data_IF_949876789660
#
_entry.id   IF_949876789660
#
_cell.length_a   1.000
_cell.length_b   1.000
_cell.length_c   1.000
_cell.angle_alpha   90.00
_cell.angle_beta   90.00
_cell.angle_gamma   90.00
#
_symmetry.space_group_name_H-M   'P 1'
#
loop_
_entity.id
_entity.type
_entity.pdbx_description
1 polymer ?
#
# COMPACT_ATOMS: atom_id res chain seq x y z
N UNK A 1 17.54 15.13 -3.67
CA UNK A 1 16.47 14.12 -2.52
C UNK A 1 16.31 12.89 -3.36
N UNK A 2 16.38 11.90 -2.71
CA UNK A 2 16.18 10.52 -3.08
C UNK A 2 14.40 10.67 -2.95
N UNK A 3 14.06 9.15 -4.26
CA UNK A 3 12.63 9.57 -4.53
C UNK A 3 11.85 9.35 -3.16
N UNK A 4 10.38 9.57 -3.01
CA UNK A 4 9.98 10.20 -2.00
C UNK A 4 9.42 8.09 -1.87
N UNK A 5 9.18 8.46 -0.60
CA UNK A 5 8.67 6.62 0.04
C UNK A 5 6.64 7.04 -0.36
N UNK A 6 6.56 7.73 -0.02
CA UNK A 6 4.89 7.84 0.25
C UNK A 6 4.53 9.27 -0.57
N UNK A 7 3.75 9.20 -1.57
CA UNK A 7 3.12 9.92 -2.23
C UNK A 7 1.54 10.22 -1.53
N UNK A 8 0.89 11.59 -1.42
CA UNK A 8 -0.28 11.28 -1.51
C UNK A 8 -1.02 12.04 -2.65
N UNK A 9 -2.28 11.07 -2.95
CA UNK A 9 -2.77 11.57 -4.27
C UNK A 9 -3.38 12.98 -4.16
N UNK A 10 -3.12 14.02 -5.52
CA UNK A 10 -3.28 15.72 -5.46
C UNK A 10 -2.09 16.70 -5.16
N UNK A 11 -1.00 15.77 -4.41
CA UNK A 11 0.12 16.36 -3.93
C UNK A 11 1.15 16.68 -5.49
N UNK A 12 1.92 18.25 -5.17
CA UNK A 12 3.02 18.48 -6.22
C UNK A 12 4.38 17.49 -5.16
N UNK A 13 4.53 16.32 -6.45
CA UNK A 13 5.70 16.39 -5.75
C UNK A 13 7.09 16.03 -6.79
N UNK A 14 8.37 16.26 -6.29
CA UNK A 14 9.62 16.87 -6.69
C UNK A 14 10.11 16.20 -6.23
N UNK A 15 11.73 15.76 -6.66
CA UNK A 15 12.83 14.79 -6.16
C UNK A 15 13.99 14.47 -7.61
N UNK A 16 14.84 14.80 -6.52
CA UNK A 16 15.93 14.69 -8.31
C UNK A 16 16.70 13.33 -7.55
N UNK A 17 17.35 12.54 -8.50
CA UNK A 17 18.04 11.80 -9.15
C UNK A 17 19.51 12.04 -9.56
N UNK A 18 20.81 11.65 -9.03
CA UNK A 18 22.42 12.00 -9.05
C UNK A 18 22.36 11.16 -9.88
N UNK A 19 22.27 9.79 -9.93
CA UNK A 19 22.65 8.33 -10.19
C UNK A 19 22.25 8.61 -11.62
N UNK A 20 21.89 8.74 -12.69
CA UNK A 20 22.15 9.22 -14.16
C UNK A 20 22.79 10.41 -14.60
N UNK A 21 23.53 9.44 -15.39
CA UNK A 21 24.94 10.40 -15.98
C UNK A 21 24.08 12.07 -16.47
N UNK A 22 24.75 13.35 -16.33
CA UNK A 22 25.00 14.44 -16.77
C UNK A 22 24.73 14.54 -18.56
N UNK A 23 25.54 13.18 -18.95
CA UNK A 23 25.46 13.49 -20.49
C UNK A 23 24.61 12.96 -20.84
N UNK A 24 23.57 12.12 -20.83
CA UNK A 24 22.19 11.20 -20.77
C UNK A 24 21.36 12.73 -21.83
N UNK A 25 21.22 12.42 -23.20
CA UNK A 25 20.44 12.70 -23.70
C UNK A 25 18.91 13.02 -23.44
N UNK A 26 18.26 12.02 -22.69
CA UNK A 26 17.27 11.73 -22.08
C UNK A 26 16.96 10.58 -20.74
N UNK A 27 16.47 11.46 -19.62
CA UNK A 27 16.24 10.76 -18.27
C UNK A 27 14.61 10.41 -18.45
N UNK A 28 13.95 9.20 -17.95
CA UNK A 28 12.39 9.07 -17.50
C UNK A 28 12.40 8.16 -16.44
N UNK A 29 11.62 8.93 -15.17
CA UNK A 29 11.04 8.02 -14.26
C UNK A 29 9.87 7.27 -14.65
N UNK A 30 9.98 6.02 -14.88
CA UNK A 30 8.81 5.17 -15.17
C UNK A 30 7.90 4.46 -13.37
N UNK A 31 6.77 4.76 -13.22
CA UNK A 31 6.48 4.32 -12.24
C UNK A 31 4.94 3.52 -12.47
N UNK A 32 4.84 2.22 -12.09
CA UNK A 32 3.34 1.37 -12.45
C UNK A 32 2.75 0.67 -10.62
N UNK A 33 1.78 0.54 -10.66
CA UNK A 33 1.44 -0.09 -9.80
C UNK A 33 1.32 -2.05 -10.20
N UNK A 34 1.35 -2.72 -9.26
CA UNK A 34 0.86 -4.24 -9.87
C UNK A 34 -0.25 -4.76 -10.29
N UNK A 35 -0.42 -3.79 -10.95
CA UNK A 35 -1.70 -3.68 -11.97
C UNK A 35 -1.60 -3.61 -13.44
N UNK A 36 -2.36 -4.11 -14.35
CA UNK A 36 -2.17 -4.32 -16.00
C UNK A 36 -2.81 -2.75 -16.08
N UNK A 37 -2.62 -2.04 -17.38
CA UNK A 37 -3.21 -0.62 -17.73
C UNK A 37 -2.96 0.54 -17.03
N UNK A 38 -2.05 0.34 -15.92
CA UNK A 38 -1.97 1.86 -15.38
C UNK A 38 -0.46 2.15 -15.19
N UNK A 39 -0.06 3.14 -15.35
CA UNK A 39 1.70 3.64 -15.12
C UNK A 39 1.89 5.14 -15.50
N UNK A 40 2.82 5.59 -14.96
CA UNK A 40 3.07 7.52 -15.36
C UNK A 40 4.25 7.36 -15.61
N UNK A 41 4.53 8.00 -16.83
CA UNK A 41 6.09 7.96 -17.06
C UNK A 41 6.25 9.68 -17.31
N UNK A 42 7.50 10.36 -16.13
CA UNK A 42 8.03 11.14 -16.17
C UNK A 42 9.22 11.57 -16.59
N UNK A 43 9.48 12.39 -17.59
CA UNK A 43 10.44 13.36 -18.08
C UNK A 43 11.33 13.92 -17.47
N UNK A 44 12.29 13.66 -16.82
CA UNK A 44 13.48 14.50 -16.47
C UNK A 44 13.82 15.91 -16.93
N UNK A 45 14.05 16.70 -15.90
CA UNK A 45 15.44 18.15 -16.46
C UNK A 45 16.26 17.84 -15.47
N UNK A 46 17.36 18.04 -16.27
CA UNK A 46 18.45 17.97 -15.71
C UNK A 46 19.45 19.21 -15.39
N UNK A 47 19.44 19.50 -14.06
CA UNK A 47 19.97 20.80 -13.20
C UNK A 47 21.57 20.14 -12.84
N UNK A 48 22.27 21.45 -13.38
CA UNK A 48 23.58 21.56 -13.25
C UNK A 48 23.79 21.05 -11.89
N UNK A 49 23.55 21.63 -10.69
CA UNK A 49 23.48 21.88 -9.46
C UNK A 49 23.27 20.79 -9.10
N UNK A 50 22.38 19.50 -8.75
CA UNK A 50 21.42 18.92 -8.33
C UNK A 50 21.36 17.27 -9.28
N UNK A 51 21.48 17.44 -10.47
CA UNK A 51 21.16 15.93 -11.48
C UNK A 51 19.77 16.29 -11.81
N UNK A 52 19.16 14.83 -12.29
CA UNK A 52 17.54 14.98 -13.15
C UNK A 52 16.59 15.17 -12.08
N UNK A 53 16.05 16.35 -11.93
CA UNK A 53 14.81 16.77 -11.05
C UNK A 53 13.70 16.30 -12.20
N UNK A 54 13.08 15.29 -11.21
CA UNK A 54 11.18 14.76 -11.62
C UNK A 54 10.21 15.68 -10.81
N UNK A 55 9.43 15.66 -11.64
CA UNK A 55 8.32 16.75 -10.91
C UNK A 55 6.75 15.83 -11.74
N UNK A 56 5.97 15.29 -10.62
CA UNK A 56 4.42 14.76 -10.89
C UNK A 56 3.88 16.13 -10.63
N UNK A 57 2.75 16.59 -11.06
CA UNK A 57 1.54 17.60 -11.31
C UNK A 57 0.43 17.01 -10.45
N UNK A 58 -0.02 17.78 -9.70
CA UNK A 58 -1.25 17.27 -8.56
C UNK A 58 -2.17 16.61 -9.44
N UNK A 59 -2.58 17.06 -10.80
CA UNK A 59 -3.58 16.18 -11.44
C UNK A 59 -3.07 14.63 -11.55
N UNK A 60 -2.02 14.62 -11.91
CA UNK A 60 -1.24 13.46 -11.93
C UNK A 60 -1.88 12.16 -10.91
N UNK A 61 -0.99 13.00 -9.80
CA UNK A 61 -1.05 12.31 -8.32
C UNK A 61 -2.60 11.78 -7.81
N UNK A 62 -3.44 12.97 -8.48
CA UNK A 62 -5.00 12.63 -7.89
C UNK A 62 -5.43 11.85 -9.02
N UNK A 63 -4.88 11.29 -9.78
CA UNK A 63 -5.30 10.15 -11.14
C UNK A 63 -4.54 8.57 -10.55
N UNK A 64 -3.53 8.62 -9.61
CA UNK A 64 -3.14 7.03 -9.42
C UNK A 64 -4.12 6.76 -7.70
N UNK A 65 -4.01 5.59 -8.39
CA UNK A 65 -3.87 4.46 -7.69
C UNK A 65 -3.73 4.62 -6.38
N UNK A 66 -4.51 4.15 -4.98
CA UNK A 66 -3.86 4.11 -3.57
C UNK A 66 -3.16 2.95 -3.65
N UNK A 67 -2.17 2.51 -3.48
CA UNK A 67 -1.39 1.64 -3.04
C UNK A 67 0.34 1.13 -2.83
N UNK A 68 0.80 0.10 -3.37
CA UNK A 68 2.18 0.18 -3.88
C UNK A 68 2.33 0.59 -5.43
N UNK A 69 3.47 0.87 -5.70
CA UNK A 69 3.73 1.47 -7.15
C UNK A 69 4.91 1.00 -6.93
N UNK A 70 5.59 0.77 -7.83
CA UNK A 70 7.22 0.46 -8.34
C UNK A 70 8.00 1.58 -9.20
N UNK A 71 9.11 2.18 -8.80
CA UNK A 71 9.86 3.22 -9.62
C UNK A 71 10.97 2.87 -10.53
N UNK A 72 11.38 2.88 -11.58
CA UNK A 72 12.27 2.89 -12.22
C UNK A 72 13.20 3.89 -12.93
N UNK A 73 13.86 4.30 -12.87
CA UNK A 73 14.66 5.54 -13.77
C UNK A 73 15.65 5.39 -14.67
N UNK A 74 15.27 5.29 -15.91
CA UNK A 74 15.53 5.05 -17.58
C UNK A 74 16.31 6.04 -17.81
N UNK A 75 17.50 5.87 -18.08
CA UNK A 75 18.46 6.73 -19.15
C UNK A 75 18.24 6.64 -20.79
N UNK A 76 17.93 7.22 -21.64
CA UNK A 76 18.18 6.66 -22.92
C UNK A 76 19.42 7.12 -23.50
N UNK A 77 20.48 6.18 -23.82
CA UNK A 77 21.89 6.44 -24.25
C UNK A 77 21.80 6.03 -25.81
N UNK A 78 23.29 6.53 -26.31
CA UNK A 78 23.12 6.23 -28.19
C UNK A 78 23.10 5.04 -28.21
N UNK A 79 23.83 3.96 -26.93
CA UNK A 79 23.92 3.01 -27.27
C UNK A 79 22.50 1.86 -26.69
N UNK A 80 21.08 2.40 -26.25
CA UNK A 80 20.34 2.25 -26.10
C UNK A 80 19.78 2.34 -24.84
N UNK A 81 18.68 1.92 -23.99
CA UNK A 81 18.04 2.49 -22.80
C UNK A 81 19.13 1.85 -21.90
N UNK A 82 19.02 2.49 -20.81
CA UNK A 82 19.96 1.69 -19.28
C UNK A 82 19.24 1.91 -18.18
N UNK A 83 18.96 1.19 -16.97
CA UNK A 83 18.48 1.06 -16.29
C UNK A 83 19.05 1.70 -15.43
N UNK A 84 19.07 2.75 -14.12
CA UNK A 84 20.08 3.54 -13.30
C UNK A 84 19.25 3.54 -11.73
N UNK A 85 18.32 3.36 -11.70
CA UNK A 85 17.40 3.01 -10.11
C UNK A 85 16.47 1.53 -10.28
N UNK A 86 17.21 0.74 -9.76
CA UNK A 86 16.29 -0.76 -9.39
C UNK A 86 15.03 -0.31 -8.98
N UNK A 87 13.50 -1.30 -9.00
CA UNK A 87 12.66 -1.36 -8.51
C UNK A 87 12.41 -0.35 -6.70
N UNK A 88 12.59 0.75 -6.63
CA UNK A 88 12.27 1.39 -5.56
C UNK A 88 10.54 1.45 -5.18
N UNK A 89 9.92 1.10 -4.06
CA UNK A 89 8.54 1.16 -3.72
C UNK A 89 8.38 2.55 -3.13
N UNK A 90 7.08 2.78 -3.93
CA UNK A 90 6.48 3.96 -2.88
C UNK A 90 5.15 3.58 -3.05
N UNK A 91 4.92 4.10 -1.97
CA UNK A 91 3.29 3.92 -1.40
C UNK A 91 2.16 5.71 -1.86
N UNK A 92 1.18 5.06 -2.61
CA UNK A 92 0.25 6.46 -2.90
C UNK A 92 -0.56 6.01 -1.76
N UNK A 93 -0.87 7.09 -1.45
CA UNK A 93 -1.96 7.23 -0.14
C UNK A 93 -3.02 8.00 -0.76
N UNK A 94 -4.25 7.98 -0.48
CA UNK A 94 -5.28 8.67 -0.65
C UNK A 94 -5.33 9.82 -0.54
N UNK A 95 -6.03 11.07 -1.20
CA UNK A 95 -5.96 12.33 -0.56
C UNK A 95 -7.45 12.68 0.70
N UNK A 96 -6.91 12.89 1.62
CA UNK A 96 -8.05 13.16 2.76
C UNK A 96 -8.74 14.52 2.50
N UNK A 97 -7.95 15.62 1.43
CA UNK A 97 -8.69 16.43 1.38
C UNK A 97 -9.81 16.33 0.20
N UNK A 98 -11.02 17.07 0.15
CA UNK A 98 -12.16 17.39 -0.45
C UNK A 98 -12.64 18.98 -1.03
N UNK A 99 -12.90 18.67 -1.73
CA UNK A 99 -13.24 20.14 -2.73
C UNK A 99 -15.31 19.93 -2.11
N UNK A 100 -15.75 21.40 -2.80
CA UNK A 100 -17.52 21.39 -2.72
C UNK A 100 -18.37 20.45 -2.79
N UNK A 101 -17.89 19.77 -3.55
CA UNK A 101 -18.83 18.17 -3.62
C UNK A 101 -18.94 17.30 -2.48
N UNK A 102 -17.89 17.70 -1.42
CA UNK A 102 -17.78 16.94 -0.23
C UNK A 102 -17.05 15.63 -0.15
N UNK A 103 -16.35 14.63 1.21
CA UNK A 103 -15.86 13.82 1.05
C UNK A 103 -16.04 12.27 0.21
N UNK A 104 -15.07 12.57 -0.65
CA UNK A 104 -15.56 10.82 -1.28
C UNK A 104 -15.72 9.54 -0.18
N UNK A 105 -16.56 9.06 -0.77
CA UNK A 105 -16.35 7.55 0.66
C UNK A 105 -15.03 7.40 0.48
N UNK A 106 -14.58 7.06 1.66
CA UNK A 106 -13.31 6.83 2.00
C UNK A 106 -13.06 5.79 3.41
N UNK A 107 -12.64 4.82 3.28
CA UNK A 107 -12.57 3.43 4.40
C UNK A 107 -11.01 3.89 5.11
N UNK A 108 -11.16 4.75 6.12
CA UNK A 108 -9.58 4.77 6.91
C UNK A 108 -9.37 3.24 7.87
N UNK A 109 -10.17 2.47 7.25
CA UNK A 109 -9.38 1.26 8.10
C UNK A 109 -8.55 0.36 7.14
N UNK A 110 -7.28 -0.53 7.49
CA UNK A 110 -6.44 -1.01 7.34
C UNK A 110 -7.62 -2.68 6.67
N UNK A 111 -7.10 -3.07 5.94
CA UNK A 111 -7.12 -4.52 5.24
C UNK A 111 -7.24 -5.32 6.28
N UNK A 112 -6.44 -5.70 7.16
CA UNK A 112 -6.76 -6.45 8.64
C UNK A 112 -7.67 -5.83 9.21
N UNK A 113 -8.11 -4.84 9.19
CA UNK A 113 -9.33 -4.24 9.92
C UNK A 113 -10.98 -4.70 9.17
N UNK A 114 -10.89 -4.49 7.86
CA UNK A 114 -11.68 -4.81 7.38
C UNK A 114 -11.95 -6.48 7.15
N UNK A 115 -11.22 -7.28 7.16
CA UNK A 115 -10.81 -8.94 6.93
C UNK A 115 -11.64 -9.13 8.36
N UNK A 116 -11.18 -8.61 9.27
CA UNK A 116 -11.24 -9.24 10.86
C UNK A 116 -13.06 -8.76 10.33
N UNK A 117 -13.28 -7.38 10.17
CA UNK A 117 -14.99 -6.99 10.26
C UNK A 117 -15.80 -8.25 9.53
N UNK A 118 -15.21 -8.56 8.45
CA UNK A 118 -15.68 -9.48 7.54
C UNK A 118 -15.90 -10.86 8.59
N UNK A 119 -14.94 -11.15 8.89
CA UNK A 119 -14.29 -12.69 9.72
C UNK A 119 -15.54 -12.56 10.94
N UNK A 120 -15.85 -11.41 11.76
CA UNK A 120 -16.58 -11.23 12.80
C UNK A 120 -18.07 -11.44 12.31
N UNK A 121 -18.43 -10.63 11.11
CA UNK A 121 -19.65 -10.80 10.56
C UNK A 121 -20.14 -12.00 10.60
N UNK A 122 -19.05 -13.26 9.60
CA UNK A 122 -19.54 -14.36 9.38
C UNK A 122 -19.36 -15.58 10.41
N UNK A 123 -19.42 -14.95 11.67
CA UNK A 123 -19.64 -15.56 13.36
C UNK A 123 -20.81 -15.28 14.11
N UNK A 124 -21.12 -14.04 13.48
CA UNK A 124 -21.88 -13.59 14.16
C UNK A 124 -23.51 -14.16 13.22
N UNK A 125 -23.16 -14.57 11.77
CA UNK A 125 -24.04 -15.01 11.16
C UNK A 125 -23.76 -16.58 11.10
N UNK A 126 -22.83 -17.29 11.92
CA UNK A 126 -23.15 -18.80 11.97
C UNK A 126 -24.14 -18.79 13.63
N UNK A 127 -23.51 -17.91 14.65
CA UNK A 127 -24.14 -17.98 15.72
C UNK A 127 -25.90 -17.75 15.51
N UNK A 128 -26.01 -16.53 14.53
CA UNK A 128 -27.75 -16.27 14.43
C UNK A 128 -28.55 -17.45 13.96
N UNK A 129 -27.70 -18.06 12.88
CA UNK A 129 -28.12 -19.39 12.15
C UNK A 129 -28.65 -20.52 13.07
N UNK A 130 -27.39 -20.66 14.68
CA UNK A 130 -28.02 -21.82 14.93
C UNK A 130 -29.06 -21.42 16.26
N UNK A 131 -29.75 -20.26 16.33
CA UNK A 131 -30.47 -20.02 17.32
C UNK A 131 -31.81 -20.19 16.77
N UNK A 132 -32.24 -19.74 15.62
CA UNK A 132 -32.92 -20.03 14.85
C UNK A 132 -33.35 -21.49 14.19
N UNK A 133 -32.50 -22.51 14.83
CA UNK A 133 -32.70 -23.84 14.62
C UNK A 133 -33.30 -24.39 15.87
N UNK A 134 -33.03 -23.37 16.70
CA UNK A 134 -33.98 -24.36 18.24
C UNK A 134 -35.89 -23.79 17.69
N UNK A 135 -36.11 -23.70 17.13
CA UNK A 135 -37.50 -23.35 17.26
C UNK A 135 -38.03 -23.87 16.00
N UNK A 136 -37.23 -25.02 15.20
CA UNK A 136 -38.54 -25.16 13.98
C UNK A 136 -37.86 -26.38 13.85
N UNK A 137 -38.93 -27.24 14.22
CA UNK A 137 -38.45 -28.28 13.83
C UNK A 137 -38.72 -29.65 12.62
N UNK A 138 -38.25 -28.51 11.68
CA UNK A 138 -38.45 -29.16 10.05
C UNK A 138 -36.89 -28.67 9.19
N UNK A 139 -36.45 -29.78 8.25
CA UNK A 139 -35.68 -29.91 8.03
C UNK A 139 -34.62 -29.27 7.28
N UNK A 140 -34.14 -28.13 8.26
CA UNK A 140 -33.34 -26.89 7.57
C UNK A 140 -31.37 -26.84 7.64
N UNK A 141 -31.00 -26.90 6.40
CA UNK A 141 -29.64 -26.69 6.08
C UNK A 141 -28.54 -26.78 6.95
N UNK A 142 -27.88 -27.62 7.19
CA UNK A 142 -26.95 -27.51 7.83
C UNK A 142 -26.06 -26.92 7.79
N UNK A 143 -25.97 -25.50 8.35
CA UNK A 143 -24.78 -24.88 8.48
C UNK A 143 -23.42 -25.30 9.04
N UNK A 144 -22.66 -25.56 8.44
CA UNK A 144 -21.34 -26.69 9.19
C UNK A 144 -20.41 -25.89 10.48
N UNK A 145 -21.23 -26.21 11.61
CA UNK A 145 -20.21 -26.31 12.90
C UNK A 145 -19.25 -26.73 12.24
N UNK A 146 -18.22 -26.68 11.36
CA UNK A 146 -17.42 -27.03 11.32
C UNK A 146 -16.21 -26.11 11.34
N UNK A 147 -17.03 -24.72 10.23
CA UNK A 147 -16.52 -23.99 9.93
C UNK A 147 -15.99 -22.62 11.15
N UNK A 148 -16.97 -22.86 12.25
CA UNK A 148 -16.82 -22.17 13.43
C UNK A 148 -15.30 -22.13 14.03
N UNK A 149 -14.74 -22.94 14.51
CA UNK A 149 -13.29 -22.70 14.84
C UNK A 149 -12.01 -22.42 13.77
N UNK A 150 -12.21 -22.77 12.62
CA UNK A 150 -11.63 -22.07 11.85
C UNK A 150 -11.73 -20.51 11.67
N UNK A 151 -13.00 -19.89 11.43
CA UNK A 151 -13.16 -18.73 11.83
C UNK A 151 -12.53 -17.94 12.94
N UNK A 152 -12.70 -18.74 14.17
CA UNK A 152 -12.54 -18.34 15.25
C UNK A 152 -10.68 -18.22 15.62
N UNK A 153 -10.06 -18.75 15.01
CA UNK A 153 -8.61 -18.74 15.12
C UNK A 153 -7.98 -17.89 13.80
N UNK A 154 -9.36 -17.81 12.66
CA UNK A 154 -8.57 -16.86 11.98
C UNK A 154 -8.85 -15.37 12.06
N UNK A 155 -10.34 -15.09 13.47
CA UNK A 155 -10.21 -13.65 13.71
C UNK A 155 -8.72 -13.98 14.55
N UNK A 156 -7.97 -14.85 15.46
CA UNK A 156 -7.08 -14.45 16.29
C UNK A 156 -5.84 -13.92 15.36
N UNK A 157 -5.84 -14.49 14.72
CA UNK A 157 -4.76 -14.34 13.50
C UNK A 157 -4.83 -12.84 13.27
N UNK A 158 -6.00 -12.77 13.07
CA UNK A 158 -5.90 -11.29 12.12
C UNK A 158 -5.50 -9.89 13.41
N UNK A 159 -6.04 -10.46 14.84
CA UNK A 159 -6.15 -9.11 15.89
C UNK A 159 -4.32 -9.60 16.13
N UNK A 160 -3.84 -10.87 16.49
CA UNK A 160 -2.02 -10.18 16.32
C UNK A 160 -1.41 -9.50 15.22
N UNK A 161 -1.88 -9.98 13.96
CA UNK A 161 -1.76 -8.91 13.24
C UNK A 161 -1.93 -7.83 13.28
N UNK A 162 -3.02 -7.05 13.54
CA UNK A 162 -3.63 -5.90 13.44
C UNK A 162 -2.64 -5.30 15.01
N UNK A 163 -2.49 -5.95 15.70
CA UNK A 163 -1.27 -5.48 17.21
C UNK A 163 -0.47 -4.78 16.59
N UNK A 164 0.13 -5.90 15.64
CA UNK A 164 1.68 -5.38 15.21
C UNK A 164 1.80 -4.68 14.32
N UNK A 165 0.79 -4.34 13.27
CA UNK A 165 0.82 -3.13 13.12
C UNK A 165 0.76 -1.77 13.39
N UNK A 166 -0.23 -1.62 14.31
CA UNK A 166 -0.21 -0.62 15.34
C UNK A 166 0.77 -0.16 15.95
N UNK A 167 1.78 -1.61 16.77
CA UNK A 167 3.54 -1.69 17.21
C UNK A 167 4.33 -0.70 16.53
N UNK A 168 4.06 -1.42 15.26
CA UNK A 168 5.14 -0.87 14.06
C UNK A 168 4.74 0.73 13.57
N UNK A 169 3.53 1.10 13.56
CA UNK A 169 3.05 2.32 13.62
C UNK A 169 3.65 3.26 14.35
N UNK A 170 3.24 2.85 15.79
CA UNK A 170 3.94 3.52 16.78
C UNK A 170 5.17 3.96 16.91
N UNK A 171 6.21 3.51 16.04
CA UNK A 171 7.32 3.56 15.94
C UNK A 171 8.07 2.49 17.21
N UNK A 172 7.50 1.69 17.72
CA UNK A 172 7.95 0.90 18.83
C UNK A 172 8.41 -0.72 18.23
N UNK A 173 9.37 -0.56 17.59
CA UNK A 173 10.03 -1.93 17.29
C UNK A 173 10.42 -2.96 18.27
N UNK A 174 10.35 -3.89 18.22
CA UNK A 174 10.43 -4.85 18.80
C UNK A 174 12.30 -4.88 19.52
N UNK A 175 12.88 -4.14 20.22
CA UNK A 175 14.30 -4.31 20.22
C UNK A 175 14.38 -5.90 20.99
N UNK A 176 14.76 -6.71 20.33
CA UNK A 176 15.23 -8.12 20.79
C UNK A 176 16.38 -7.80 21.83
N UNK A 177 16.47 -7.77 22.45
CA UNK A 177 17.82 -7.57 23.52
C UNK A 177 18.17 -8.82 23.52
N UNK A 178 18.85 -9.35 23.13
CA UNK A 178 19.52 -10.03 23.26
C UNK A 178 21.06 -10.13 23.97
N UNK A 179 20.62 -10.62 25.14
CA UNK A 179 21.81 -10.64 26.11
C UNK A 179 22.67 -11.70 25.67
N UNK A 180 23.82 -11.25 25.33
CA UNK A 180 24.79 -12.22 25.55
C UNK A 180 25.05 -12.27 26.78
N UNK A 181 25.09 -13.85 27.52
CA UNK A 181 26.27 -13.82 28.79
C UNK A 181 27.81 -13.64 28.55
N UNK A 182 28.37 -12.68 29.06
CA UNK A 182 29.69 -12.47 28.74
C UNK A 182 30.55 -13.49 29.48
N UNK A 183 31.51 -13.83 29.38
CA UNK A 183 32.25 -15.21 29.90
C UNK A 183 33.23 -14.35 30.98
#
# INVERSE_FOLDING_TARGET
MPAPSIIHAGDLVTWTDTRAPAAAPAVTAHQRPNQAGQGVSVPGTYEPTGGWRFSLAPQVTADMAAGLWALQVVATLPDGPFTYARLERIEVRPSLAFGEGGPAAFDPRSETELELADVRNAIRAVYRSLEYRIGTADGGRMVRRADLPWLQDRERLLLQRLAAERRAAAGRSRRMLTYFPGD
#
